data_IF_297771636494
#
_entry.id   IF_297771636494
#
_cell.length_a   1.000
_cell.length_b   1.000
_cell.length_c   1.000
_cell.angle_alpha   90.00
_cell.angle_beta   90.00
_cell.angle_gamma   90.00
#
_symmetry.space_group_name_H-M   'P 1'
#
loop_
_entity.id
_entity.type
_entity.pdbx_description
1 polymer ?
#
# COMPACT_ATOMS: atom_id res chain seq x y z
N UNK A 1 6.33 -3.21 -28.70
CA UNK A 1 7.11 -2.38 -28.16
C UNK A 1 6.16 -2.15 -26.93
N UNK A 2 7.90 -2.21 -26.04
CA UNK A 2 7.21 -1.79 -24.59
C UNK A 2 7.16 -0.12 -24.01
N UNK A 3 6.07 -0.01 -23.28
CA UNK A 3 6.06 1.14 -23.20
C UNK A 3 6.66 1.76 -21.91
N UNK A 4 7.16 2.61 -21.74
CA UNK A 4 8.36 3.12 -21.12
C UNK A 4 7.34 3.41 -20.06
N UNK A 5 8.14 2.88 -19.00
CA UNK A 5 7.64 3.46 -17.72
C UNK A 5 8.14 4.26 -16.94
N UNK A 6 7.22 5.01 -16.79
CA UNK A 6 7.28 6.68 -15.82
C UNK A 6 7.43 6.62 -14.34
N UNK A 7 8.43 7.20 -13.36
CA UNK A 7 8.65 7.09 -12.36
C UNK A 7 8.23 7.99 -11.48
N UNK A 8 7.35 7.76 -10.55
CA UNK A 8 6.81 9.41 -9.74
C UNK A 8 6.87 8.62 -8.64
N UNK A 9 7.51 9.49 -7.53
CA UNK A 9 7.73 9.41 -6.18
C UNK A 9 6.79 9.80 -5.43
N UNK A 10 6.15 8.97 -3.99
CA UNK A 10 5.00 8.81 -3.11
C UNK A 10 5.35 10.52 -2.94
N UNK A 11 6.06 11.06 -2.90
CA UNK A 11 6.23 12.51 -2.22
C UNK A 11 5.43 13.50 -3.75
N UNK A 12 5.69 13.26 -4.80
CA UNK A 12 4.87 14.12 -5.76
C UNK A 12 3.40 13.47 -6.12
N UNK A 13 3.16 12.96 -5.61
CA UNK A 13 1.60 12.09 -5.92
C UNK A 13 0.46 12.76 -4.44
N UNK A 14 0.34 13.91 -4.92
CA UNK A 14 -1.27 14.10 -3.99
C UNK A 14 -2.26 13.82 -3.62
N UNK A 15 -2.51 12.98 -4.81
CA UNK A 15 -3.75 12.47 -4.66
C UNK A 15 -3.89 11.16 -3.57
N UNK A 16 -3.11 10.38 -3.71
CA UNK A 16 -2.57 9.53 -2.91
C UNK A 16 -3.14 9.81 -1.05
N UNK A 17 -3.89 9.01 -0.85
CA UNK A 17 -4.46 8.96 0.39
C UNK A 17 -3.88 8.35 1.62
N UNK A 18 -3.22 8.32 2.82
CA UNK A 18 -2.97 7.77 3.23
C UNK A 18 -3.86 6.95 4.85
N UNK A 19 -3.59 5.55 5.02
CA UNK A 19 -4.25 4.83 5.72
C UNK A 19 -3.58 4.37 7.09
N UNK A 20 -3.95 4.64 8.14
CA UNK A 20 -3.78 4.64 9.60
C UNK A 20 -2.34 5.74 9.65
N UNK A 21 -1.35 5.64 10.53
CA UNK A 21 -0.18 6.14 11.18
C UNK A 21 1.10 5.65 10.33
N UNK A 22 1.33 6.51 9.80
CA UNK A 22 2.42 6.50 9.24
C UNK A 22 3.59 7.20 9.23
N UNK A 23 4.51 7.80 8.97
CA UNK A 23 6.05 8.59 9.17
C UNK A 23 6.65 8.86 7.79
N UNK A 24 7.39 10.03 7.73
CA UNK A 24 8.13 10.03 6.48
C UNK A 24 7.68 11.42 6.18
N UNK A 25 8.47 11.90 5.21
CA UNK A 25 7.77 12.93 4.58
C UNK A 25 7.74 13.10 2.97
N UNK A 26 9.18 12.29 2.52
CA UNK A 26 9.21 11.76 1.29
C UNK A 26 8.83 10.70 0.62
N UNK A 27 8.59 9.80 1.97
CA UNK A 27 8.12 8.62 1.75
C UNK A 27 7.32 7.80 2.68
N UNK A 28 6.60 6.84 2.58
CA UNK A 28 5.66 6.61 3.34
C UNK A 28 6.07 5.16 4.35
N UNK A 29 6.68 5.49 5.52
CA UNK A 29 6.60 4.12 6.47
C UNK A 29 5.50 3.53 6.91
N UNK A 30 5.08 2.37 6.81
CA UNK A 30 4.56 0.65 7.24
C UNK A 30 5.08 0.57 8.48
N UNK A 31 4.48 0.66 9.49
CA UNK A 31 4.57 -0.43 10.77
C UNK A 31 3.61 -1.20 11.14
N UNK A 32 2.05 -0.58 11.11
CA UNK A 32 0.84 -1.44 11.66
C UNK A 32 0.63 -2.34 10.95
N UNK A 33 -0.38 -3.50 11.09
CA UNK A 33 -1.49 -4.04 9.96
C UNK A 33 -2.40 -3.32 9.52
N UNK A 34 -2.89 -3.07 8.16
CA UNK A 34 -3.60 -1.99 7.86
C UNK A 34 -3.05 -0.80 7.46
N UNK A 35 -2.21 -0.04 7.82
CA UNK A 35 -1.85 1.04 7.26
C UNK A 35 -0.95 0.91 5.92
N UNK A 36 -1.38 1.87 4.97
CA UNK A 36 -1.15 2.06 3.72
C UNK A 36 -1.75 2.89 3.14
N UNK A 37 -1.68 2.89 1.37
CA UNK A 37 -1.96 3.88 0.79
C UNK A 37 -3.08 3.26 -0.04
N UNK A 38 -4.18 4.47 -0.48
CA UNK A 38 -4.98 4.30 -1.28
C UNK A 38 -5.01 5.47 -2.45
N UNK A 39 -5.51 4.80 -4.00
CA UNK A 39 -5.91 6.06 -4.67
C UNK A 39 -6.72 5.34 -5.70
N UNK A 40 -7.01 6.48 -6.38
CA UNK A 40 -7.19 6.22 -8.10
C UNK A 40 -6.52 6.11 -9.26
N UNK A 41 -6.61 5.14 -10.27
CA UNK A 41 -5.32 5.11 -11.06
C UNK A 41 -6.62 4.40 -12.28
N UNK A 42 -6.10 4.96 -13.41
CA UNK A 42 -6.64 4.84 -15.02
C UNK A 42 -5.99 3.76 -16.17
N UNK A 43 -4.60 3.35 -15.71
CA UNK A 43 -4.05 2.58 -16.59
C UNK A 43 -3.81 1.44 -16.06
N UNK A 44 -3.72 0.43 -17.43
CA UNK A 44 -3.68 -1.25 -17.21
C UNK A 44 -2.70 -1.38 -16.52
N UNK A 45 -1.32 -1.07 -15.82
CA UNK A 45 -0.47 -1.57 -15.43
C UNK A 45 0.04 -0.80 -14.36
N UNK A 46 0.62 -1.42 -13.09
CA UNK A 46 1.07 -0.41 -11.95
C UNK A 46 1.99 -1.18 -11.46
N UNK A 47 3.03 -0.77 -11.08
CA UNK A 47 4.19 -1.24 -10.25
C UNK A 47 4.42 -0.71 -8.77
N UNK A 48 4.65 -1.06 -8.19
CA UNK A 48 5.10 -0.24 -6.63
C UNK A 48 6.70 -0.37 -5.99
N UNK A 49 7.19 0.86 -5.93
CA UNK A 49 8.57 0.85 -5.24
C UNK A 49 8.71 0.65 -3.67
N UNK A 50 9.43 0.08 -3.57
CA UNK A 50 9.25 0.10 -1.96
C UNK A 50 10.92 -0.21 -1.36
N UNK A 51 10.54 -0.29 -0.22
CA UNK A 51 12.31 -1.16 0.47
C UNK A 51 11.54 -1.66 2.00
N UNK A 52 11.92 -2.35 1.81
CA UNK A 52 11.45 -3.21 3.67
C UNK A 52 12.82 -3.65 4.29
N UNK A 53 12.34 -3.81 5.64
CA UNK A 53 13.32 -4.29 6.68
C UNK A 53 12.60 -5.12 7.79
N UNK A 54 13.27 -6.20 7.83
CA UNK A 54 13.09 -6.89 9.06
C UNK A 54 13.78 -8.20 9.63
N UNK A 55 13.85 -8.18 10.64
CA UNK A 55 15.18 -9.79 11.37
C UNK A 55 14.39 -10.73 11.46
N UNK A 56 13.66 -11.24 11.86
CA UNK A 56 12.54 -12.61 11.41
C UNK A 56 11.54 -12.95 10.59
N UNK A 57 10.82 -11.90 10.63
CA UNK A 57 9.60 -12.19 9.80
C UNK A 57 9.28 -10.91 8.95
N UNK A 58 8.86 -11.71 7.66
CA UNK A 58 8.94 -11.39 6.15
C UNK A 58 7.74 -10.43 6.79
N UNK A 59 8.07 -8.87 6.21
CA UNK A 59 6.35 -8.35 5.56
C UNK A 59 5.63 -8.46 4.43
N UNK A 60 4.43 -8.59 4.87
CA UNK A 60 3.50 -8.70 3.59
C UNK A 60 2.73 -7.27 2.99
N UNK A 61 2.48 -7.13 2.33
CA UNK A 61 1.45 -6.13 1.22
C UNK A 61 0.18 -7.00 1.08
N UNK A 62 -0.30 -6.81 0.84
CA UNK A 62 -2.22 -6.65 0.17
C UNK A 62 -2.63 -5.54 -0.61
N UNK A 63 -2.61 -6.33 -1.76
CA UNK A 63 -3.24 -5.18 -3.11
C UNK A 63 -4.49 -5.55 -3.03
N UNK A 64 -5.57 -4.43 -3.19
CA UNK A 64 -7.12 -4.31 -3.33
C UNK A 64 -7.08 -3.79 -4.31
N UNK A 65 -8.25 -4.31 -5.08
CA UNK A 65 -8.94 -3.41 -6.36
C UNK A 65 -10.22 -3.57 -6.34
N UNK A 66 -11.05 -2.25 -6.39
CA UNK A 66 -11.91 -2.14 -6.81
C UNK A 66 -12.70 -2.65 -5.28
N UNK A 67 -12.17 -2.87 -3.82
CA UNK A 67 -12.84 -3.06 -3.10
C UNK A 67 -12.60 -4.68 -2.93
N UNK A 68 -11.65 -5.39 -3.63
CA UNK A 68 -11.83 -6.95 -3.86
C UNK A 68 -10.02 -7.57 -3.79
N UNK A 69 -9.17 -7.75 -2.60
CA UNK A 69 -8.07 -8.74 -2.71
C UNK A 69 -8.12 -9.00 -3.83
N UNK A 70 -6.65 -8.46 -4.60
CA UNK A 70 -6.58 -9.52 -5.63
C UNK A 70 -5.15 -10.15 -5.67
N UNK A 71 -4.07 -9.59 -4.80
CA UNK A 71 -2.73 -10.11 -4.72
C UNK A 71 -2.57 -9.86 -3.05
N UNK A 72 -1.47 -11.11 -2.76
CA UNK A 72 -0.97 -10.86 -1.42
C UNK A 72 0.18 -11.47 -1.16
N UNK A 73 1.30 -10.93 -1.20
CA UNK A 73 2.48 -11.37 -1.12
C UNK A 73 3.78 -10.82 0.36
N UNK A 74 5.34 -11.25 0.04
CA UNK A 74 6.22 -10.47 1.10
C UNK A 74 6.74 -10.23 0.47
N UNK A 75 7.48 -9.11 1.64
CA UNK A 75 8.38 -8.17 0.49
C UNK A 75 9.72 -8.72 1.05
N UNK A 76 10.60 -8.60 -0.23
CA UNK A 76 12.03 -9.13 0.33
C UNK A 76 12.59 -7.93 1.37
N UNK A 77 13.61 -8.25 2.06
CA UNK A 77 14.97 -6.82 2.42
C UNK A 77 15.37 -6.15 1.51
N UNK A 78 15.29 -5.27 1.57
CA UNK A 78 15.85 -4.17 0.79
C UNK A 78 14.94 -3.47 -0.44
N UNK A 79 15.58 -2.70 -1.38
CA UNK A 79 14.76 -1.79 -2.17
C UNK A 79 14.00 -3.75 -3.39
N UNK A 80 13.07 -2.74 -3.61
CA UNK A 80 11.98 -3.92 -4.72
C UNK A 80 11.09 -2.93 -5.17
N UNK A 81 10.63 -4.18 -6.15
CA UNK A 81 9.79 -3.45 -7.39
C UNK A 81 8.67 -4.14 -7.32
N UNK A 82 7.47 -4.02 -7.41
CA UNK A 82 6.64 -5.31 -7.11
C UNK A 82 5.07 -4.69 -8.54
N UNK A 83 5.08 -5.79 -9.41
CA UNK A 83 4.10 -6.05 -9.87
C UNK A 83 2.59 -5.24 -9.45
N UNK A 84 1.87 -4.53 -9.32
CA UNK A 84 0.30 -5.00 -8.42
C UNK A 84 -0.63 -5.28 -9.46
N UNK A 85 0.00 -4.88 -10.75
CA UNK A 85 -1.09 -5.71 -11.30
C UNK A 85 -1.18 -5.20 -12.99
N UNK A 86 -1.16 -6.08 -13.95
CA UNK A 86 -1.31 -5.17 -15.32
C UNK A 86 -2.19 -5.99 -16.22
N UNK A 87 -2.47 -5.80 -17.84
CA UNK A 87 -3.73 -6.18 -18.57
C UNK A 87 -4.71 -5.45 -18.06
N UNK A 88 -5.24 -4.58 -17.19
CA UNK A 88 -6.34 -4.30 -17.01
C UNK A 88 -7.07 -3.12 -17.83
N UNK A 89 -7.97 -3.01 -18.10
CA UNK A 89 -8.75 -1.65 -19.01
C UNK A 89 -8.44 -0.54 -19.01
N UNK A 90 -7.73 0.34 -19.77
CA UNK A 90 -7.37 1.58 -19.29
C UNK A 90 -8.31 2.76 -19.76
N UNK A 91 -8.47 3.40 -18.96
CA UNK A 91 -9.57 4.84 -18.77
C UNK A 91 -10.67 4.63 -17.95
N UNK A 92 -10.97 3.98 -17.17
CA UNK A 92 -11.84 3.32 -16.13
C UNK A 92 -10.77 3.65 -14.88
N UNK A 93 -11.08 4.53 -14.12
CA UNK A 93 -10.51 4.08 -12.72
C UNK A 93 -10.80 3.03 -11.92
N UNK A 94 -10.05 2.73 -11.21
CA UNK A 94 -9.30 1.71 -10.52
C UNK A 94 -9.25 2.34 -9.46
N UNK A 95 -9.87 1.80 -7.95
CA UNK A 95 -9.52 1.93 -6.54
C UNK A 95 -8.56 1.04 -6.11
N UNK A 96 -7.88 1.54 -6.07
CA UNK A 96 -6.51 0.75 -5.80
C UNK A 96 -5.95 1.04 -4.08
N UNK A 97 -5.92 0.14 -2.91
CA UNK A 97 -5.44 0.24 -1.83
C UNK A 97 -3.93 -1.29 -1.75
N UNK A 98 -3.08 -0.28 -0.80
CA UNK A 98 -1.81 -1.40 -0.67
C UNK A 98 -1.82 -0.96 0.41
N UNK A 99 -1.95 -2.59 1.42
CA UNK A 99 -2.27 -2.41 2.77
C UNK A 99 -0.74 -3.67 3.68
N UNK A 100 -0.16 -3.23 4.63
CA UNK A 100 0.55 -3.56 5.44
C UNK A 100 -0.48 -4.68 5.96
N UNK A 101 -0.03 -6.21 6.01
CA UNK A 101 -0.79 -7.22 6.77
C UNK A 101 -0.08 -8.05 7.39
N UNK A 102 1.58 -7.26 8.08
CA UNK A 102 2.06 -8.12 8.88
C UNK A 102 2.57 -6.94 9.90
N UNK A 103 2.20 -6.98 11.25
CA UNK A 103 2.92 -5.36 11.61
C UNK A 103 4.03 -6.04 12.46
N UNK A 104 5.02 -5.05 13.13
CA UNK A 104 6.43 -5.19 13.81
C UNK A 104 5.73 -6.15 15.34
N UNK A 105 6.10 -6.79 15.56
CA UNK A 105 6.30 -7.55 17.16
C UNK A 105 7.59 -6.86 17.95
N UNK A 106 7.33 -7.07 18.99
CA UNK A 106 8.71 -6.69 20.07
C UNK A 106 10.16 -7.44 19.32
N UNK A 107 9.75 -8.49 19.05
CA UNK A 107 10.69 -9.83 18.79
C UNK A 107 11.24 -9.34 17.41
N UNK A 108 10.91 -8.32 16.79
CA UNK A 108 11.59 -7.79 15.42
C UNK A 108 11.77 -6.19 15.17
N UNK A 109 12.15 -5.44 15.55
CA UNK A 109 12.15 -4.08 15.76
C UNK A 109 12.25 -3.29 14.19
N UNK A 110 12.77 -3.76 14.03
CA UNK A 110 13.67 -3.38 12.34
C UNK A 110 12.23 -4.08 11.14
N UNK A 111 11.64 -4.17 11.74
CA UNK A 111 10.42 -4.78 10.78
C UNK A 111 8.87 -3.90 10.24
N UNK A 112 9.56 -3.31 8.87
CA UNK A 112 9.00 -2.34 8.69
C UNK A 112 8.65 -2.36 6.78
N UNK A 113 7.85 -1.95 6.42
CA UNK A 113 7.65 -0.92 4.87
C UNK A 113 7.77 0.27 4.47
N UNK A 114 8.80 0.73 3.50
CA UNK A 114 8.97 2.15 3.46
C UNK A 114 8.43 1.88 1.27
N UNK A 115 7.43 2.84 1.51
CA UNK A 115 6.95 2.99 0.18
C UNK A 115 7.79 4.61 -0.87
N UNK A 116 8.14 3.87 -1.71
CA UNK A 116 9.03 5.26 -2.03
C UNK A 116 8.37 5.59 -3.33
N UNK A 117 7.63 5.03 -3.97
CA UNK A 117 6.55 5.52 -5.15
C UNK A 117 6.19 4.38 -6.45
N UNK A 118 6.06 4.85 -7.38
CA UNK A 118 5.29 3.92 -8.34
C UNK A 118 5.30 4.09 -9.90
N UNK A 119 5.69 3.18 -10.66
CA UNK A 119 5.97 3.61 -12.03
C UNK A 119 4.73 2.73 -12.65
N UNK A 120 4.32 3.15 -13.18
CA UNK A 120 3.25 3.59 -14.29
C UNK A 120 3.32 3.83 -16.06
N UNK A 121 2.42 3.95 -16.67
CA UNK A 121 2.78 4.11 -18.20
C UNK A 121 1.59 4.36 -18.82
N UNK A 122 0.36 4.09 -18.91
CA UNK A 122 -0.89 4.59 -19.80
C UNK A 122 -1.86 4.94 -19.02
N UNK A 123 -1.96 5.68 -17.72
CA UNK A 123 -2.64 5.63 -16.72
C UNK A 123 -2.69 7.46 -16.28
N UNK A 124 -3.25 7.75 -15.57
CA UNK A 124 -3.40 9.07 -14.68
C UNK A 124 -3.65 8.68 -13.16
N UNK A 125 -3.22 9.58 -12.54
CA UNK A 125 -3.69 8.99 -10.76
C UNK A 125 -4.96 10.63 -10.17
N UNK A 126 -5.90 9.75 -10.13
CA UNK A 126 -6.81 11.26 -9.99
C UNK A 126 -7.46 11.07 -8.62
N UNK A 127 -7.75 12.02 -8.03
CA UNK A 127 -8.41 12.27 -6.43
C UNK A 127 -9.18 11.14 -5.94
N UNK A 128 -9.35 10.95 -5.27
CA UNK A 128 -9.92 9.89 -4.27
C UNK A 128 -11.53 10.88 -3.76
N UNK A 129 -12.79 10.92 -3.96
CA UNK A 129 -13.91 11.56 -2.78
C UNK A 129 -13.35 11.43 -1.61
N UNK A 130 -13.78 11.90 -1.21
CA UNK A 130 -14.09 12.08 0.68
C UNK A 130 -14.98 10.89 0.90
N UNK A 131 -15.15 10.76 1.79
CA UNK A 131 -15.92 9.30 2.02
C UNK A 131 -17.38 10.05 2.72
N UNK A 132 -18.27 9.95 2.34
CA UNK A 132 -19.56 10.50 3.03
C UNK A 132 -19.58 10.27 4.81
N UNK A 133 -19.19 9.27 5.11
CA UNK A 133 -19.32 8.82 6.35
C UNK A 133 -17.66 8.27 6.94
N UNK A 134 -17.44 8.00 8.40
CA UNK A 134 -16.36 8.25 8.72
C UNK A 134 -16.41 7.84 10.46
N UNK A 135 -16.28 6.63 10.71
CA UNK A 135 -16.26 6.39 11.57
C UNK A 135 -14.83 5.61 12.39
N UNK A 136 -15.09 5.78 13.84
CA UNK A 136 -13.22 5.48 14.12
C UNK A 136 -14.16 4.57 15.46
N UNK A 137 -13.48 3.20 15.45
CA UNK A 137 -13.65 2.44 17.11
C UNK A 137 -12.38 2.58 17.58
N UNK A 138 -12.58 2.67 19.10
CA UNK A 138 -11.47 2.68 19.54
C UNK A 138 -12.12 1.65 20.75
N UNK A 139 -11.02 0.42 20.69
CA UNK A 139 -11.02 -0.39 21.79
C UNK A 139 -9.57 -1.06 22.16
N UNK A 140 -9.40 -1.75 23.24
CA UNK A 140 -8.11 -3.05 23.11
C UNK A 140 -8.06 -3.82 22.78
N UNK A 141 -7.18 -4.01 22.05
CA UNK A 141 -6.37 -4.98 21.48
C UNK A 141 -6.11 -6.14 22.14
N UNK A 142 -5.46 -5.52 23.90
CA UNK A 142 -4.31 -6.79 23.96
C UNK A 142 -5.88 -7.45 25.25
N UNK A 143 -6.96 -7.01 25.05
CA UNK A 143 -8.05 -7.60 25.47
C UNK A 143 -7.96 -9.44 25.11
N UNK A 144 -8.60 -9.92 25.79
CA UNK A 144 -8.75 -11.43 25.62
C UNK A 144 -8.78 -11.52 24.19
N UNK A 145 -7.83 -13.07 23.48
CA UNK A 145 -8.64 -13.51 22.17
C UNK A 145 -10.39 -13.49 22.44
N UNK A 146 -10.84 -14.26 23.08
CA UNK A 146 -12.15 -14.16 23.34
C UNK A 146 -13.19 -13.43 23.23
N UNK A 147 -12.52 -12.04 22.89
CA UNK A 147 -13.46 -10.89 22.33
C UNK A 147 -13.41 -10.93 20.85
N UNK A 148 -12.57 -11.56 20.22
CA UNK A 148 -12.91 -11.82 18.50
C UNK A 148 -14.05 -13.11 18.49
N UNK A 149 -14.16 -13.97 19.44
CA UNK A 149 -15.58 -14.93 19.26
C UNK A 149 -16.68 -14.37 18.47
#
# INVERSE_FOLDING_TARGET
MEQQKKIISIADLPQVRVLGRTTGKDVINLFWTGSGIEFLYTGSELWLEVNADYDTMEPWLAVELNGAQISRFPVNKGKNEVCLFRGMTVGKPKHVRILKEVQAMHQDPLHMIQILGLQYGDGKFLVLPDPEYRLEFVGFTAASPLLIA
#
